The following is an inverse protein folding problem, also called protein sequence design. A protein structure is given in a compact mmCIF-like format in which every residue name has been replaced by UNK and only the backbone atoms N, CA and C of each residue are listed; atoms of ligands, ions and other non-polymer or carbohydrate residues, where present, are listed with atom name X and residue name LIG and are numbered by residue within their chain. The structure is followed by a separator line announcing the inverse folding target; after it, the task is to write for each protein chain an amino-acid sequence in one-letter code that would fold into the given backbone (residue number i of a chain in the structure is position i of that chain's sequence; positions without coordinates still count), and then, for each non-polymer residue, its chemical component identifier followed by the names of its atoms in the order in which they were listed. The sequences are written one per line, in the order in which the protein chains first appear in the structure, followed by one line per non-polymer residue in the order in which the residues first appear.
data_IF_310794874531
#
_entry.id   IF_310794874531
#
_cell.length_a   1.000
_cell.length_b   1.000
_cell.length_c   1.000
_cell.angle_alpha   90.00
_cell.angle_beta   90.00
_cell.angle_gamma   90.00
#
_symmetry.space_group_name_H-M   'P 1'
#
loop_
_entity.id
_entity.type
_entity.pdbx_description
1 polymer ?
#
# COMPACT_ATOMS: atom_id res chain seq x y z
N UNK A 1 36.63 -5.80 17.73
CA UNK A 1 35.34 -5.55 17.21
C UNK A 1 35.32 -6.11 15.74
N UNK A 2 34.82 -7.65 15.76
CA UNK A 2 34.93 -8.18 14.15
C UNK A 2 33.39 -8.08 14.03
N UNK A 3 32.99 -6.99 12.72
CA UNK A 3 31.75 -6.94 12.34
C UNK A 3 32.17 -8.50 11.24
N UNK A 4 30.93 -9.06 10.94
CA UNK A 4 30.78 -10.53 10.39
C UNK A 4 29.83 -9.96 9.30
N UNK A 5 29.50 -9.74 8.35
CA UNK A 5 29.16 -9.31 6.61
C UNK A 5 28.53 -10.62 6.12
N UNK A 6 27.15 -10.59 6.98
CA UNK A 6 26.41 -12.15 6.06
C UNK A 6 25.92 -11.48 4.71
N UNK A 7 26.20 -11.39 3.34
CA UNK A 7 26.26 -11.25 2.46
C UNK A 7 25.41 -12.57 1.84
N UNK A 8 23.81 -12.46 1.45
CA UNK A 8 23.16 -13.17 1.01
C UNK A 8 22.47 -12.88 -0.47
N UNK A 9 21.99 -13.54 -1.26
CA UNK A 9 21.26 -13.44 -2.31
C UNK A 9 19.93 -12.75 -1.99
N UNK A 10 19.39 -11.63 -3.21
CA UNK A 10 18.20 -10.83 -3.05
C UNK A 10 17.08 -11.37 -2.72
N UNK A 11 16.90 -13.15 -3.51
CA UNK A 11 15.92 -14.12 -3.48
C UNK A 11 15.48 -14.43 -2.05
N UNK A 12 17.01 -14.62 -1.67
CA UNK A 12 16.53 -15.41 -0.26
C UNK A 12 15.82 -14.72 0.85
N UNK A 13 15.86 -13.36 0.39
CA UNK A 13 14.81 -12.68 1.16
C UNK A 13 14.21 -11.66 1.07
N UNK A 14 13.76 -11.59 -0.83
CA UNK A 14 12.41 -10.74 -1.62
C UNK A 14 12.07 -11.85 -1.96
N UNK A 15 11.06 -12.13 -1.61
CA UNK A 15 9.65 -12.98 -2.44
C UNK A 15 9.54 -12.77 -3.86
N UNK A 16 9.63 -11.63 -4.26
CA UNK A 16 9.25 -10.96 -5.84
C UNK A 16 10.52 -11.10 -6.66
N UNK A 17 11.71 -11.54 -6.01
CA UNK A 17 12.56 -11.93 -6.64
C UNK A 17 12.83 -13.31 -7.42
N UNK A 18 11.51 -14.41 -7.18
CA UNK A 18 11.43 -15.49 -7.20
C UNK A 18 10.42 -15.69 -8.24
N UNK A 19 10.56 -16.08 -9.58
CA UNK A 19 9.97 -15.70 -10.68
C UNK A 19 8.54 -16.97 -10.51
N UNK A 20 8.48 -18.16 -9.80
CA UNK A 20 7.67 -18.68 -10.03
C UNK A 20 6.27 -18.29 -8.84
N UNK A 21 6.99 -17.37 -7.53
CA UNK A 21 6.40 -16.93 -6.96
C UNK A 21 5.28 -15.70 -7.66
N UNK A 22 5.89 -14.91 -8.71
CA UNK A 22 4.95 -14.00 -9.29
C UNK A 22 3.90 -14.89 -10.16
N UNK A 23 4.46 -15.92 -10.82
CA UNK A 23 3.77 -16.41 -11.72
C UNK A 23 2.83 -17.13 -11.02
N UNK A 24 2.91 -17.85 -9.89
CA UNK A 24 1.91 -18.20 -9.07
C UNK A 24 1.00 -17.31 -8.48
N UNK A 25 1.07 -15.84 -8.37
CA UNK A 25 0.10 -14.88 -7.98
C UNK A 25 -0.74 -14.22 -8.93
N UNK A 26 0.26 -14.32 -10.25
CA UNK A 26 -0.39 -14.13 -11.77
C UNK A 26 -1.60 -15.07 -11.92
N UNK A 27 -1.02 -16.88 -11.73
CA UNK A 27 -2.30 -17.49 -12.15
C UNK A 27 -2.97 -17.33 -11.05
N UNK A 28 -3.40 -17.23 -9.51
CA UNK A 28 -4.50 -17.17 -8.67
C UNK A 28 -5.06 -15.63 -8.55
N UNK A 29 -4.21 -14.61 -8.82
CA UNK A 29 -5.11 -13.84 -8.42
C UNK A 29 -5.07 -12.47 -9.64
N UNK A 30 -4.79 -12.99 -10.69
CA UNK A 30 -4.60 -11.98 -11.77
C UNK A 30 -3.35 -11.33 -12.44
N UNK A 31 -3.53 -10.30 -13.00
CA UNK A 31 -1.89 -9.46 -13.69
C UNK A 31 -1.69 -8.52 -12.56
N UNK A 32 -0.54 -7.99 -12.62
CA UNK A 32 -0.02 -7.82 -11.31
C UNK A 32 0.29 -5.94 -11.97
N UNK A 33 0.05 -5.17 -10.93
CA UNK A 33 0.02 -3.77 -11.62
C UNK A 33 0.92 -3.05 -10.57
N UNK A 34 0.52 -2.96 -9.49
CA UNK A 34 1.97 -2.04 -8.77
C UNK A 34 2.26 -3.15 -7.69
N UNK A 35 3.75 -2.84 -7.04
CA UNK A 35 4.24 -3.53 -5.78
C UNK A 35 4.56 -2.25 -5.31
N UNK A 36 4.34 -2.37 -3.96
CA UNK A 36 4.80 -1.47 -2.74
C UNK A 36 5.63 -2.11 -1.89
N UNK A 37 6.43 -1.82 -1.02
CA UNK A 37 8.00 -1.85 -0.18
C UNK A 37 7.17 -1.40 1.26
N UNK A 38 6.91 -2.05 2.18
CA UNK A 38 7.13 -1.33 3.84
C UNK A 38 8.02 -2.11 4.69
N UNK A 39 9.22 -1.90 5.52
CA UNK A 39 9.60 -2.91 6.31
C UNK A 39 9.24 -3.93 6.55
N UNK A 40 9.44 -4.78 6.44
CA UNK A 40 9.05 -6.29 6.73
C UNK A 40 7.88 -7.24 5.82
N UNK A 41 7.58 -5.96 4.88
CA UNK A 41 5.91 -6.48 4.07
C UNK A 41 6.22 -6.03 2.72
N UNK A 42 5.71 -7.18 1.83
CA UNK A 42 5.63 -6.38 -0.25
C UNK A 42 4.25 -6.28 -0.16
N UNK A 43 3.50 -5.31 -0.87
CA UNK A 43 2.37 -5.29 -1.32
C UNK A 43 1.74 -5.31 -2.48
N UNK A 44 1.35 -6.02 -3.11
CA UNK A 44 1.15 -6.15 -4.28
C UNK A 44 -0.70 -5.81 -5.21
N UNK A 45 -0.60 -5.01 -5.82
CA UNK A 45 -1.88 -4.70 -6.15
C UNK A 45 -2.13 -5.50 -7.27
N UNK A 46 -3.12 -6.18 -7.29
CA UNK A 46 -3.80 -7.15 -9.16
C UNK A 46 -5.19 -6.70 -9.67
N UNK A 47 -5.61 -6.93 -10.24
CA UNK A 47 -6.83 -6.85 -10.95
C UNK A 47 -7.24 -4.78 -11.21
N UNK A 48 -5.87 -4.91 -12.53
CA UNK A 48 -6.46 -3.27 -12.44
C UNK A 48 -6.44 -2.36 -11.15
N UNK A 49 -5.57 -2.67 -9.78
CA UNK A 49 -5.40 -2.37 -8.52
C UNK A 49 -6.76 -2.47 -7.90
N UNK A 50 -7.87 -3.43 -8.12
CA UNK A 50 -8.90 -3.29 -7.23
C UNK A 50 -9.10 -4.50 -6.45
N UNK A 51 -7.52 -5.10 -6.14
CA UNK A 51 -7.38 -6.23 -5.22
C UNK A 51 -6.21 -6.24 -4.95
N UNK A 52 -5.53 -5.85 -3.15
CA UNK A 52 -4.30 -5.67 -2.95
C UNK A 52 -3.82 -7.14 -1.80
N UNK A 53 -2.88 -7.20 -2.22
CA UNK A 53 -2.75 -8.80 -1.47
C UNK A 53 -1.35 -7.78 -0.55
N UNK A 54 -0.81 -8.89 -0.03
CA UNK A 54 0.46 -8.75 1.18
C UNK A 54 1.66 -10.29 1.46
N UNK A 55 2.65 -10.01 0.83
CA UNK A 55 2.94 -11.35 1.80
C UNK A 55 4.13 -10.69 2.85
N UNK A 56 4.82 -11.05 3.95
CA UNK A 56 6.07 -10.84 4.57
C UNK A 56 7.28 -10.96 4.01
N UNK A 57 8.25 -10.38 3.71
CA UNK A 57 9.43 -10.06 3.74
C UNK A 57 10.40 -10.90 4.57
N UNK A 58 9.97 -11.69 4.84
CA UNK A 58 10.74 -12.60 5.69
C UNK A 58 11.65 -13.72 5.43
N UNK A 59 12.59 -13.84 6.06
CA UNK A 59 13.46 -14.89 4.99
C UNK A 59 13.37 -16.22 5.05
N UNK A 60 13.51 -17.34 3.95
CA UNK A 60 13.40 -18.50 3.19
C UNK A 60 13.28 -19.40 4.66
N UNK A 61 14.44 -19.54 5.95
CA UNK A 61 14.59 -20.45 6.91
C UNK A 61 13.11 -20.57 7.90
N UNK A 62 12.75 -19.05 7.93
CA UNK A 62 11.74 -18.93 9.06
C UNK A 62 9.99 -18.68 8.40
N UNK A 63 10.28 -18.97 6.61
CA UNK A 63 9.04 -19.70 5.98
C UNK A 63 8.50 -20.54 5.98
N UNK A 64 9.11 -21.78 6.25
CA UNK A 64 8.56 -22.93 6.76
C UNK A 64 7.01 -22.78 7.73
N UNK A 65 6.52 -22.04 8.17
CA UNK A 65 5.13 -21.99 8.78
C UNK A 65 4.60 -21.05 8.57
N UNK A 66 4.56 -19.77 7.49
CA UNK A 66 3.89 -18.44 6.98
C UNK A 66 3.14 -18.83 6.09
N UNK A 67 2.06 -19.46 5.61
CA UNK A 67 0.92 -19.88 4.58
C UNK A 67 0.60 -18.10 4.13
N UNK A 68 0.87 -18.04 2.75
CA UNK A 68 -0.31 -17.21 1.79
C UNK A 68 -0.46 -15.79 2.03
N UNK A 69 0.09 -15.67 0.58
CA UNK A 69 -0.61 -14.36 -0.15
C UNK A 69 -1.53 -13.54 0.82
N UNK A 70 -2.02 -13.13 1.78
CA UNK A 70 -3.20 -12.64 2.45
C UNK A 70 -3.64 -10.96 1.41
N UNK A 71 -4.90 -11.40 1.06
CA UNK A 71 -6.12 -10.78 0.56
C UNK A 71 -6.19 -9.49 1.66
N UNK A 72 -5.76 -8.17 1.64
CA UNK A 72 -6.06 -7.32 2.53
C UNK A 72 -7.14 -6.06 1.99
N UNK A 73 -6.99 -6.20 1.02
CA UNK A 73 -8.35 -5.21 0.39
C UNK A 73 -8.91 -5.66 -1.32
N UNK A 74 -10.13 -5.98 -1.12
CA UNK A 74 -10.84 -5.62 -2.34
C UNK A 74 -12.01 -4.96 -2.84
N UNK A 75 -11.75 -4.12 -3.61
CA UNK A 75 -12.62 -2.91 -3.50
C UNK A 75 -13.09 -2.59 -4.86
N UNK A 76 -14.20 -2.04 -5.15
CA UNK A 76 -14.99 -1.82 -6.40
C UNK A 76 -13.34 -0.30 -7.20
N UNK A 77 -13.11 0.41 -6.48
CA UNK A 77 -12.06 1.43 -7.02
C UNK A 77 -10.80 0.79 -7.44
N UNK A 78 -10.01 1.72 -8.20
CA UNK A 78 -8.49 1.53 -7.98
C UNK A 78 -7.87 2.07 -7.04
N UNK A 79 -6.93 0.77 -6.65
CA UNK A 79 -6.14 1.07 -5.32
C UNK A 79 -4.66 2.08 -6.82
N UNK A 80 -4.28 3.25 -6.01
CA UNK A 80 -3.15 4.17 -6.48
C UNK A 80 -1.81 4.04 -5.40
N UNK A 81 -1.99 3.89 -4.32
CA UNK A 81 -0.73 3.96 -3.47
C UNK A 81 -1.20 3.25 -2.36
N UNK A 82 -0.31 2.88 -1.54
CA UNK A 82 0.19 2.29 -0.22
C UNK A 82 1.16 2.87 0.29
N UNK A 83 0.72 3.85 1.40
CA UNK A 83 1.74 5.17 1.58
C UNK A 83 2.41 4.48 3.30
N UNK A 84 3.35 4.44 3.47
CA UNK A 84 3.83 3.84 4.89
C UNK A 84 3.78 5.12 5.42
N UNK A 85 2.89 4.90 7.26
CA UNK A 85 2.41 5.64 7.73
C UNK A 85 3.74 5.70 9.29
N UNK A 86 3.09 5.82 10.41
CA UNK A 86 3.41 5.92 11.57
C UNK A 86 4.12 4.49 11.88
N UNK A 87 5.09 3.81 12.75
CA UNK A 87 5.42 2.46 12.79
C UNK A 87 3.96 1.20 12.60
N UNK A 88 4.14 0.59 12.02
CA UNK A 88 3.39 -0.61 11.78
C UNK A 88 1.64 0.07 11.17
N UNK A 89 1.74 1.14 10.38
CA UNK A 89 0.34 1.43 10.13
C UNK A 89 0.59 1.93 8.39
N UNK A 90 0.04 1.33 7.78
CA UNK A 90 -0.34 2.21 6.17
C UNK A 90 -1.14 2.60 5.51
N UNK A 91 -1.24 3.80 4.84
CA UNK A 91 -2.61 3.74 4.27
C UNK A 91 -2.27 3.53 3.00
N UNK A 92 -3.29 2.80 2.25
CA UNK A 92 -4.21 2.66 1.30
C UNK A 92 -4.70 3.70 0.15
N UNK A 93 -5.21 4.04 -0.41
CA UNK A 93 -5.26 4.97 -1.49
C UNK A 93 -6.19 4.69 -2.94
N UNK A 94 -7.15 4.86 -2.32
CA UNK A 94 -8.05 4.74 -3.71
C UNK A 94 -8.46 5.97 -4.44
N UNK A 95 -8.35 5.95 -5.67
CA UNK A 95 -8.28 7.01 -6.94
C UNK A 95 -9.77 7.70 -6.69
N UNK A 96 -10.57 7.29 -6.24
CA UNK A 96 -12.00 7.96 -6.10
C UNK A 96 -12.06 8.86 -4.41
N UNK A 97 -10.28 8.88 -3.83
CA UNK A 97 -10.21 9.74 -2.60
C UNK A 97 -10.28 8.59 -1.09
N UNK A 98 -10.63 7.64 -1.17
CA UNK A 98 -10.72 6.76 0.11
C UNK A 98 -9.90 6.14 0.56
N UNK A 99 -9.27 6.23 1.72
CA UNK A 99 -8.04 6.84 2.38
C UNK A 99 -8.77 5.44 3.35
N UNK A 100 -7.82 4.18 3.70
CA UNK A 100 -8.03 3.07 4.46
C UNK A 100 -6.49 3.13 5.52
N UNK A 101 -6.67 3.57 6.78
CA UNK A 101 -5.89 3.36 7.77
C UNK A 101 -5.37 1.69 8.39
N UNK A 102 -4.48 0.54 7.85
CA UNK A 102 -3.99 -0.65 8.39
C UNK A 102 -3.15 -0.27 8.79
N UNK A 103 -3.23 -1.00 10.22
CA UNK A 103 -2.37 -1.05 11.45
C UNK A 103 -2.04 -2.68 11.65
N UNK A 104 -0.85 -3.29 11.51
CA UNK A 104 -0.15 -4.63 11.93
C UNK A 104 0.32 -4.73 13.17
N UNK A 105 -0.63 -6.12 14.01
CA UNK A 105 -0.17 -6.77 14.88
C UNK A 105 0.02 -7.94 14.62
N UNK A 106 1.98 -8.56 14.91
CA UNK A 106 2.60 -9.68 15.08
C UNK A 106 1.52 -10.69 14.76
N UNK A 107 0.25 -10.93 16.26
CA UNK A 107 -0.33 -11.40 16.21
C UNK A 107 -1.87 -11.95 15.30
N UNK A 108 -2.27 -10.94 15.20
CA UNK A 108 -3.11 -10.75 14.75
C UNK A 108 -3.03 -10.02 12.92
N UNK A 109 -2.06 -9.96 12.76
CA UNK A 109 -1.68 -9.40 11.14
C UNK A 109 -2.09 -7.84 11.03
N UNK A 110 -2.54 -8.00 9.57
CA UNK A 110 -3.44 -6.30 9.86
C UNK A 110 -4.73 -6.20 9.84
N UNK A 111 -4.98 -5.31 10.18
CA UNK A 111 -6.64 -4.70 10.77
C UNK A 111 -6.95 -3.32 10.55
N UNK A 112 -8.13 -2.86 9.67
CA UNK A 112 -8.30 -1.97 9.69
C UNK A 112 -8.55 -0.92 11.02
N UNK A 113 -8.02 0.07 11.15
CA UNK A 113 -8.48 0.90 12.07
C UNK A 113 -8.64 2.55 11.56
N UNK A 114 -8.79 2.59 10.91
CA UNK A 114 -9.81 4.06 10.24
C UNK A 114 -9.96 4.32 8.67
N UNK A 115 -10.77 4.72 8.44
CA UNK A 115 -11.69 5.17 7.26
C UNK A 115 -11.77 6.60 6.98
N UNK A 116 -11.23 6.89 5.77
CA UNK A 116 -11.75 8.62 5.82
C UNK A 116 -11.65 8.87 3.96
N UNK A 117 -12.12 9.78 3.25
CA UNK A 117 -11.91 10.38 2.53
C UNK A 117 -11.04 11.56 2.39
N UNK A 118 -10.48 12.11 1.59
CA UNK A 118 -9.54 12.99 1.09
C UNK A 118 -10.27 14.09 0.15
N UNK A 119 -10.77 13.38 -0.67
CA UNK A 119 -11.77 14.59 -1.91
C UNK A 119 -12.02 15.41 -1.31
N UNK A 120 -12.44 16.96 -1.46
CA UNK A 120 -13.52 17.84 -1.89
C UNK A 120 -14.21 17.57 -2.03
N UNK A 121 -15.05 16.94 -3.60
CA UNK A 121 -15.74 17.21 -3.99
C UNK A 121 -16.32 15.55 -4.31
N UNK A 122 -17.67 15.23 -4.56
CA UNK A 122 -17.80 14.42 -4.94
C UNK A 122 -17.86 13.10 -5.98
N UNK A 123 -17.46 13.98 -6.95
CA UNK A 123 -16.85 13.69 -8.77
C UNK A 123 -15.09 13.42 -8.52
N UNK A 124 -14.50 14.17 -7.27
CA UNK A 124 -13.38 14.19 -7.36
C UNK A 124 -12.66 13.07 -7.59
N UNK A 125 -11.31 12.65 -8.43
CA UNK A 125 -10.42 11.72 -8.61
C UNK A 125 -9.03 12.24 -7.82
N UNK A 126 -8.60 11.38 -6.95
CA UNK A 126 -6.86 11.38 -7.04
C UNK A 126 -6.23 10.76 -8.36
N UNK A 127 -4.95 12.07 -8.56
CA UNK A 127 -4.36 11.45 -9.88
C UNK A 127 -3.06 10.79 -9.38
N UNK A 128 -2.65 11.58 -8.09
CA UNK A 128 -1.47 11.08 -7.26
C UNK A 128 -1.03 11.94 -6.15
N UNK A 129 0.00 11.25 -5.37
CA UNK A 129 -0.58 11.19 -4.06
C UNK A 129 1.09 10.76 -2.97
N UNK A 130 1.36 11.70 -2.55
CA UNK A 130 2.63 11.43 -1.04
C UNK A 130 2.32 11.70 -0.18
N UNK A 131 2.96 11.17 0.75
CA UNK A 131 3.14 11.16 2.36
C UNK A 131 3.92 11.77 2.99
N UNK A 132 3.93 12.82 3.69
CA UNK A 132 5.54 13.47 4.31
C UNK A 132 5.22 12.84 5.75
N UNK A 133 5.97 11.84 6.25
CA UNK A 133 5.85 11.50 7.62
C UNK A 133 6.52 12.43 8.67
N UNK A 134 7.42 13.20 8.25
CA UNK A 134 8.04 14.39 9.56
C UNK A 134 6.82 15.10 9.81
N UNK A 135 5.70 15.64 8.70
CA UNK A 135 4.80 16.27 9.18
C UNK A 135 3.36 15.78 9.35
N UNK A 136 3.41 13.98 9.41
CA UNK A 136 2.20 13.53 9.37
C UNK A 136 1.31 13.93 8.44
N UNK A 137 1.61 13.87 7.35
CA UNK A 137 0.59 15.15 6.03
C UNK A 137 0.16 14.34 5.10
N UNK A 138 -0.74 14.13 4.29
CA UNK A 138 -0.60 13.70 3.09
C UNK A 138 -1.18 14.79 1.98
N UNK A 139 -0.27 14.85 0.84
CA UNK A 139 -0.43 15.44 -0.32
C UNK A 139 -1.25 15.17 -2.06
N UNK A 140 -1.88 15.33 -2.23
CA UNK A 140 -2.82 14.77 -3.52
C UNK A 140 -3.25 15.95 -4.65
N UNK A 141 -2.49 15.32 -5.80
CA UNK A 141 -3.38 16.05 -6.63
C UNK A 141 -5.03 15.45 -7.35
N UNK A 142 -5.69 16.60 -7.04
CA UNK A 142 -7.05 16.27 -7.49
C UNK A 142 -7.78 17.26 -8.31
N UNK A 143 -8.38 16.18 -9.07
CA UNK A 143 -8.33 16.62 -10.58
C UNK A 143 -10.55 16.29 -10.24
N UNK A 144 -11.35 18.00 -10.51
CA UNK A 144 -12.29 18.13 -10.20
C UNK A 144 -13.09 17.99 -12.24
N UNK A 145 -14.56 17.88 -11.92
CA UNK A 145 -15.16 18.29 -13.32
C UNK A 145 -15.16 20.06 -12.64
N UNK A 146 -14.97 20.73 -13.51
CA UNK A 146 -15.54 21.81 -13.92
C UNK A 146 -16.53 22.62 -14.65
N UNK A 147 -17.30 23.69 -14.63
CA UNK A 147 -18.34 24.52 -15.32
C UNK A 147 -18.14 24.62 -16.20
N UNK A 148 -16.62 24.50 -17.02
CA UNK A 148 -16.29 24.91 -18.20
C UNK A 148 -16.05 23.51 -19.16
N UNK A 149 -16.56 22.28 -18.66
CA UNK A 149 -16.11 21.12 -19.25
C UNK A 149 -14.43 20.82 -19.79
N UNK A 150 -13.95 21.31 -19.02
CA UNK A 150 -12.73 21.30 -18.77
C UNK A 150 -11.82 20.43 -17.26
N UNK A 151 -11.59 19.90 -17.08
CA UNK A 151 -10.61 19.01 -15.84
C UNK A 151 -9.90 19.97 -15.53
N UNK A 152 -10.49 20.31 -13.83
CA UNK A 152 -9.61 21.38 -13.00
C UNK A 152 -9.07 20.38 -12.42
N UNK A 153 -7.54 21.12 -11.91
CA UNK A 153 -6.72 20.25 -11.29
C UNK A 153 -6.43 21.19 -9.96
N UNK A 154 -6.38 20.56 -8.82
CA UNK A 154 -5.72 21.27 -7.42
C UNK A 154 -5.06 20.32 -6.87
N UNK A 155 -3.76 21.37 -6.34
CA UNK A 155 -2.80 20.27 -4.98
C UNK A 155 -3.32 20.96 -3.51
N UNK A 156 -4.16 19.67 -3.26
CA UNK A 156 -4.53 19.72 -1.63
C UNK A 156 -3.72 19.23 -0.43
N UNK A 157 -3.83 18.98 0.83
CA UNK A 157 -2.78 19.11 1.93
C UNK A 157 -3.96 18.21 3.04
N UNK A 158 -3.56 17.18 4.06
CA UNK A 158 -4.86 17.10 4.88
C UNK A 158 -3.57 16.55 5.91
N UNK A 159 -3.18 17.32 7.02
CA UNK A 159 -2.73 16.60 8.09
C UNK A 159 -3.51 15.77 9.21
N UNK A 160 -3.01 14.98 9.06
CA UNK A 160 -3.29 13.58 9.75
C UNK A 160 -3.22 14.27 11.29
N UNK A 161 -4.26 13.72 11.94
CA UNK A 161 -4.19 14.29 13.42
C UNK A 161 -3.89 13.13 14.37
N UNK A 162 -2.39 12.59 14.79
CA UNK A 162 -1.71 11.81 15.04
C UNK A 162 -2.85 10.74 16.00
N UNK A 163 -2.42 9.51 15.99
CA UNK A 163 -2.87 8.39 16.80
C UNK A 163 -1.47 8.42 17.38
N UNK A 164 -1.65 9.86 18.77
CA UNK A 164 -0.37 9.68 19.32
C UNK A 164 -0.87 8.70 20.41
N UNK A 165 0.62 7.85 20.71
CA UNK A 165 0.36 6.79 21.58
C UNK A 165 0.22 7.19 22.73
#
# INVERSE_FOLDING_TARGET
MNVKFVIRPLEASFPICRPKFLEDIVNQHGTIDRIWFSPGHIFISVQEGKQLLTVDAQRLDNQQNNSGVHIILDTGSKLLAVLKGVPHTVYTVQSNGCVLCWSFKQDSGWSLSQRFDICNAPTAEVIDICYNISHNTIFWCEKRQSSSNKPAYCICRRQLKGVMQ
#
